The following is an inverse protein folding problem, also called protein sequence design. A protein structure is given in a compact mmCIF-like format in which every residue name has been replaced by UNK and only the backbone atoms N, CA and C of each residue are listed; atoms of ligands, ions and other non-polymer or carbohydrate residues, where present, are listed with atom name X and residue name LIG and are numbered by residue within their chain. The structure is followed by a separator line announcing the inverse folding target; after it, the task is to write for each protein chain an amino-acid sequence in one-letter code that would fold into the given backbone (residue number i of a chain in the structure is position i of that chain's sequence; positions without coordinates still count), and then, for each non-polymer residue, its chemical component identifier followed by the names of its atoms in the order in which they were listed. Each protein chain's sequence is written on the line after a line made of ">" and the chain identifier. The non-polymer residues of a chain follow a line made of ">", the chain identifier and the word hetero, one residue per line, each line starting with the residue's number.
data_IF_732728773496
#
_entry.id   IF_732728773496
#
_cell.length_a   1.000
_cell.length_b   1.000
_cell.length_c   1.000
_cell.angle_alpha   90.00
_cell.angle_beta   90.00
_cell.angle_gamma   90.00
#
_symmetry.space_group_name_H-M   'P 1'
#
loop_
_entity.id
_entity.type
_entity.pdbx_description
1 polymer ?
#
# COMPACT_ATOMS: atom_id res chain seq x y z
N UNK A 1 8.75 15.38 12.50
CA UNK A 1 8.51 14.43 11.94
C UNK A 1 7.04 14.57 11.00
N UNK A 2 6.97 14.85 9.81
CA UNK A 2 5.39 14.26 9.86
C UNK A 2 4.84 13.23 10.27
N UNK A 3 3.59 13.13 10.27
CA UNK A 3 3.03 11.36 10.67
C UNK A 3 2.93 10.55 9.52
N UNK A 4 3.78 9.44 10.01
CA UNK A 4 3.76 8.13 8.97
C UNK A 4 2.74 7.07 9.21
N UNK A 5 1.77 6.57 8.34
CA UNK A 5 1.19 5.44 8.01
C UNK A 5 1.65 4.55 7.42
N UNK A 6 1.45 2.95 7.33
CA UNK A 6 1.82 2.05 7.65
C UNK A 6 0.11 1.49 6.91
N UNK A 7 0.71 0.53 5.56
CA UNK A 7 -1.01 -0.38 5.19
C UNK A 7 0.20 -1.79 5.09
N UNK A 8 -0.35 -3.16 5.38
CA UNK A 8 -0.16 -4.21 5.49
C UNK A 8 -1.25 -4.94 4.33
N UNK A 9 -0.15 -5.63 3.37
CA UNK A 9 -0.85 -6.04 2.32
C UNK A 9 -0.55 -7.72 2.65
N UNK A 10 -1.42 -8.87 2.83
CA UNK A 10 -1.42 -10.03 2.92
C UNK A 10 -1.94 -10.85 2.21
N UNK A 11 -0.62 -11.42 1.71
CA UNK A 11 -1.64 -12.42 0.14
C UNK A 11 -1.47 -13.80 0.55
N UNK A 12 -2.33 -15.15 -0.04
CA UNK A 12 -2.26 -16.33 0.07
C UNK A 12 -0.57 -16.97 -0.77
N UNK A 13 -0.24 -17.78 -0.56
CA UNK A 13 0.97 -18.45 -0.94
C UNK A 13 0.65 -18.40 -2.78
N UNK A 14 -0.77 -18.30 -2.85
CA UNK A 14 -0.72 -18.74 -4.45
C UNK A 14 -0.70 -16.92 -4.93
N UNK A 15 -0.73 -15.72 -3.90
CA UNK A 15 -1.09 -14.79 -4.69
C UNK A 15 -2.31 -13.98 -5.58
N UNK A 16 -2.82 -15.20 -5.02
CA UNK A 16 -4.67 -14.88 -5.91
C UNK A 16 -5.18 -14.06 -4.48
N UNK A 17 -5.49 -14.35 -3.38
CA UNK A 17 -6.01 -13.36 -2.46
C UNK A 17 -5.36 -12.78 -1.49
N UNK A 18 -6.30 -11.95 -1.07
CA UNK A 18 -5.69 -10.69 -0.21
C UNK A 18 -6.63 -10.27 0.84
N UNK A 19 -5.93 -10.42 2.33
CA UNK A 19 -6.66 -9.65 3.20
C UNK A 19 -7.10 -8.20 3.49
N UNK A 20 -8.22 -8.37 3.40
CA UNK A 20 -8.93 -6.73 4.15
C UNK A 20 -9.46 -7.08 5.14
N UNK A 21 -9.78 -5.79 5.91
CA UNK A 21 -10.22 -5.23 7.09
C UNK A 21 -11.60 -4.49 6.12
N UNK A 22 -13.02 -4.57 6.96
CA UNK A 22 -14.06 -3.68 6.83
C UNK A 22 -14.32 -2.27 7.62
N UNK A 23 -13.68 -2.01 6.97
CA UNK A 23 -13.93 -0.61 7.56
C UNK A 23 -15.35 0.27 7.78
N UNK A 24 -15.63 0.58 9.07
CA UNK A 24 -17.04 1.42 9.68
C UNK A 24 -17.76 2.37 8.51
N UNK A 25 -16.86 2.85 7.64
CA UNK A 25 -17.91 4.05 7.05
C UNK A 25 -17.11 3.83 5.17
N UNK A 26 -16.27 2.76 5.08
CA UNK A 26 -15.63 3.31 3.69
C UNK A 26 -15.27 2.65 2.40
N UNK A 27 -14.81 1.28 3.26
CA UNK A 27 -14.76 -0.11 2.17
C UNK A 27 -13.77 -1.27 2.86
N UNK A 28 -13.98 -2.06 2.07
CA UNK A 28 -12.80 -3.03 2.14
C UNK A 28 -11.20 -2.28 1.99
N UNK A 29 -10.39 -2.26 3.40
CA UNK A 29 -9.29 -1.42 3.29
C UNK A 29 -8.14 -2.73 3.75
N UNK A 30 -6.79 -2.58 3.31
CA UNK A 30 -5.38 -2.98 4.21
C UNK A 30 -5.62 -2.96 5.28
N UNK A 31 -5.42 -4.16 6.22
CA UNK A 31 -5.17 -3.27 7.51
C UNK A 31 -3.94 -2.58 7.72
N UNK A 32 -4.19 -1.23 8.61
CA UNK A 32 -3.13 -0.63 9.28
C UNK A 32 -3.68 0.63 9.55
N UNK A 33 -2.30 1.50 10.15
CA UNK A 33 -2.85 2.49 10.77
C UNK A 33 -1.48 3.54 10.98
N UNK A 34 -1.63 4.24 11.74
CA UNK A 34 -0.46 5.39 12.07
C UNK A 34 0.89 4.84 13.27
N UNK A 35 1.84 4.97 12.45
CA UNK A 35 3.19 4.82 13.22
C UNK A 35 3.63 5.85 14.37
N UNK A 36 3.56 4.89 15.82
CA UNK A 36 3.46 5.70 16.75
C UNK A 36 5.03 5.98 17.04
N UNK A 37 5.06 7.19 18.20
CA UNK A 37 6.49 7.79 18.43
C UNK A 37 7.07 6.33 19.21
N UNK A 38 8.31 6.22 18.74
CA UNK A 38 9.26 5.14 19.27
C UNK A 38 8.88 3.48 18.95
N UNK A 39 8.21 3.73 18.05
CA UNK A 39 8.10 2.44 16.33
C UNK A 39 8.52 2.94 15.72
N UNK A 40 9.21 1.32 15.04
CA UNK A 40 9.62 1.69 13.86
C UNK A 40 8.40 1.26 12.67
N UNK A 41 8.31 1.41 11.40
CA UNK A 41 7.30 1.14 10.55
C UNK A 41 6.82 -0.16 10.60
N UNK A 42 7.96 -1.11 10.73
CA UNK A 42 7.68 -2.67 10.90
C UNK A 42 6.74 -3.26 12.11
N UNK A 43 7.31 -2.29 12.79
CA UNK A 43 6.58 -2.77 14.40
C UNK A 43 5.70 -2.18 14.10
N UNK A 44 4.89 -1.28 14.04
CA UNK A 44 4.12 -0.79 13.46
C UNK A 44 2.58 -1.60 12.75
N UNK A 45 3.14 -1.85 11.43
CA UNK A 45 3.02 -2.89 10.56
C UNK A 45 2.48 -4.35 11.05
N UNK A 46 3.02 -4.60 12.05
CA UNK A 46 2.84 -6.30 13.22
C UNK A 46 1.89 -5.69 13.89
N UNK A 47 1.62 -4.56 14.66
CA UNK A 47 1.15 -4.35 15.60
C UNK A 47 -0.38 -4.06 14.97
N UNK A 48 -1.00 -2.99 14.10
CA UNK A 48 -1.90 -2.79 13.60
C UNK A 48 -2.37 -4.34 13.03
N UNK A 49 -1.40 -4.63 11.88
CA UNK A 49 -2.08 -6.23 11.76
C UNK A 49 -2.89 -7.16 12.95
N UNK A 50 -1.65 -6.96 13.77
CA UNK A 50 -2.49 -7.86 14.61
C UNK A 50 -3.68 -7.32 15.66
N UNK A 51 -3.77 -6.50 15.80
CA UNK A 51 -5.24 -5.77 16.26
C UNK A 51 -6.26 -5.96 15.46
N UNK A 52 -6.27 -5.20 14.22
CA UNK A 52 -7.17 -5.44 13.38
C UNK A 52 -7.60 -7.14 12.76
N UNK A 53 -6.89 -7.72 13.05
CA UNK A 53 -7.22 -9.29 12.13
C UNK A 53 -6.72 -10.82 13.12
N UNK A 54 -5.94 -10.43 14.20
CA UNK A 54 -5.58 -11.58 15.03
C UNK A 54 -4.34 -12.08 14.41
N UNK A 55 -4.01 -11.96 13.42
CA UNK A 55 -2.66 -12.51 12.69
C UNK A 55 -1.46 -11.92 12.89
N UNK A 56 -0.25 -12.53 12.58
CA UNK A 56 1.11 -11.31 12.33
C UNK A 56 1.91 -11.26 13.40
N UNK A 57 2.25 -12.72 14.25
CA UNK A 57 3.26 -12.52 15.21
C UNK A 57 4.53 -12.88 14.38
N UNK A 58 5.12 -12.25 13.96
CA UNK A 58 6.59 -11.99 13.31
C UNK A 58 6.43 -12.76 11.98
N UNK A 59 6.49 -11.89 10.59
CA UNK A 59 6.30 -12.71 9.20
C UNK A 59 8.14 -12.04 9.11
N UNK A 60 9.00 -13.16 8.65
CA UNK A 60 10.33 -12.81 8.41
C UNK A 60 10.63 -12.35 6.41
N UNK A 61 9.72 -12.09 5.66
CA UNK A 61 9.49 -11.72 4.47
C UNK A 61 8.72 -10.30 4.60
N UNK A 62 9.36 -9.24 4.79
CA UNK A 62 9.08 -8.37 4.66
C UNK A 62 9.78 -7.12 3.70
N UNK A 63 8.80 -7.00 1.96
CA UNK A 63 9.51 -6.33 1.53
C UNK A 63 8.42 -4.93 1.83
N UNK A 64 9.33 -3.99 1.52
CA UNK A 64 9.11 -2.76 1.89
C UNK A 64 8.89 -2.07 0.48
N UNK A 65 7.65 -1.29 -0.18
CA UNK A 65 7.49 -0.76 -1.19
C UNK A 65 6.85 0.33 -0.86
N UNK A 66 8.08 1.60 -0.91
CA UNK A 66 7.64 2.70 -0.95
C UNK A 66 7.03 3.15 -2.57
N UNK A 67 5.98 3.54 -2.23
CA UNK A 67 5.42 4.60 -3.39
C UNK A 67 6.24 5.93 -2.95
N UNK A 68 6.98 6.83 -3.84
CA UNK A 68 7.05 8.00 -4.05
C UNK A 68 5.72 8.84 -4.78
N UNK A 69 5.05 9.11 -4.02
CA UNK A 69 4.09 10.33 -5.07
C UNK A 69 4.72 11.23 -6.18
N UNK A 70 4.28 11.57 -6.82
CA UNK A 70 4.93 12.26 -8.15
C UNK A 70 5.26 13.67 -7.60
N UNK A 71 6.24 14.04 -6.77
CA UNK A 71 6.80 15.20 -6.50
C UNK A 71 6.66 16.09 -8.18
N UNK A 72 5.52 16.75 -7.95
CA UNK A 72 4.99 17.96 -8.81
C UNK A 72 6.40 19.01 -9.13
N UNK A 73 7.17 19.17 -10.06
CA UNK A 73 7.68 20.25 -10.29
C UNK A 73 7.08 21.13 -10.53
N UNK A 74 7.03 22.19 -9.90
CA UNK A 74 6.57 23.71 -10.01
C UNK A 74 7.29 23.87 -11.01
N UNK A 75 6.39 24.18 -11.93
CA UNK A 75 7.06 24.93 -13.88
C UNK A 75 7.19 24.40 -14.92
N UNK A 76 6.48 24.55 -15.95
CA UNK A 76 6.77 23.71 -16.95
C UNK A 76 5.18 23.46 -17.86
N UNK A 77 4.86 24.57 -18.25
CA UNK A 77 3.60 23.81 -19.50
C UNK A 77 3.56 23.03 -20.44
N UNK A 78 2.37 22.61 -20.56
CA UNK A 78 2.82 20.59 -20.91
C UNK A 78 2.31 21.18 -22.57
N UNK A 79 3.00 20.40 -23.93
CA UNK A 79 2.72 21.02 -25.14
C UNK A 79 1.92 19.48 -25.83
N UNK A 80 0.92 20.11 -26.24
CA UNK A 80 0.27 19.18 -27.43
C UNK A 80 -0.97 18.24 -27.53
N UNK A 81 -1.67 18.08 -27.45
CA UNK A 81 -2.64 16.99 -27.41
C UNK A 81 -2.67 16.15 -28.94
N UNK A 82 -2.32 15.27 -28.68
CA UNK A 82 -2.33 14.34 -30.02
C UNK A 82 -2.49 12.41 -29.84
N UNK A 83 -3.14 12.39 -30.35
CA UNK A 83 -4.35 11.32 -30.79
C UNK A 83 -3.57 9.94 -31.07
N UNK A 84 -4.26 8.77 -30.45
CA UNK A 84 -3.50 7.20 -30.48
C UNK A 84 -3.29 6.81 -31.40
N UNK A 85 -2.45 5.71 -31.86
CA UNK A 85 -2.65 4.57 -32.63
C UNK A 85 -1.63 3.76 -31.91
N UNK A 86 -1.29 2.25 -31.32
CA UNK A 86 -2.37 1.02 -32.21
C UNK A 86 -1.95 0.16 -30.73
N UNK A 87 -3.49 -0.51 -30.83
CA UNK A 87 -3.33 -2.01 -30.54
C UNK A 87 -1.87 -2.76 -30.92
N UNK A 88 -1.67 -4.26 -30.45
CA UNK A 88 -2.58 -5.42 -29.03
C UNK A 88 -1.28 -6.11 -28.65
N UNK A 89 -1.34 -6.96 -27.76
CA UNK A 89 -0.71 -8.02 -26.88
C UNK A 89 -1.29 -9.22 -26.04
N UNK A 90 -2.00 -9.46 -26.24
CA UNK A 90 -2.74 -10.76 -25.46
C UNK A 90 -1.51 -11.94 -25.38
N UNK A 91 -1.21 -12.09 -23.90
CA UNK A 91 -0.54 -13.27 -23.40
C UNK A 91 -1.38 -13.99 -22.66
N UNK A 92 -1.86 -15.64 -22.73
CA UNK A 92 -2.51 -16.38 -22.30
C UNK A 92 -2.38 -16.66 -21.05
#
# INVERSE_FOLDING_TARGET
>A
MPPLAVEVWLFDQRLEQVLLVKHRWRVWVPPGGAVEPGETPREAAARELHEETGYGSICSHFQLRSRSGPTTPSGGQPPGCGTPQSQTGQVR
#
